data_IF_645755180519
#
_entry.id   IF_645755180519
#
_cell.length_a   1.000
_cell.length_b   1.000
_cell.length_c   1.000
_cell.angle_alpha   90.00
_cell.angle_beta   90.00
_cell.angle_gamma   90.00
#
_symmetry.space_group_name_H-M   'P 1'
#
loop_
_entity.id
_entity.type
_entity.pdbx_description
1 polymer ?
#
# COMPACT_ATOMS: atom_id res chain seq x y z
N UNK A 1 36.18 -7.07 36.63
CA UNK A 1 34.46 -7.01 35.91
C UNK A 1 34.52 -6.48 34.64
N UNK A 2 34.55 -7.46 33.19
CA UNK A 2 35.09 -7.02 32.06
C UNK A 2 33.54 -6.55 31.16
N UNK A 3 33.70 -5.19 30.95
CA UNK A 3 32.40 -4.38 30.21
C UNK A 3 32.47 -4.94 28.90
N UNK A 4 31.72 -6.20 28.46
CA UNK A 4 31.60 -6.31 26.83
C UNK A 4 31.27 -4.75 26.49
N UNK A 5 32.00 -3.86 25.49
CA UNK A 5 31.25 -3.15 24.85
C UNK A 5 30.84 -3.88 23.16
N UNK A 6 29.46 -3.60 23.24
CA UNK A 6 28.76 -4.45 22.20
C UNK A 6 29.24 -3.38 20.83
N UNK A 7 30.01 -3.91 19.90
CA UNK A 7 30.12 -3.25 18.76
C UNK A 7 28.53 -3.48 18.07
N UNK A 8 27.49 -2.73 17.76
CA UNK A 8 26.42 -2.76 16.59
C UNK A 8 27.12 -2.60 15.51
N UNK A 9 27.16 -4.30 15.11
CA UNK A 9 27.83 -4.65 13.14
C UNK A 9 26.38 -4.12 12.82
N UNK A 10 26.14 -3.56 11.68
CA UNK A 10 25.06 -3.39 10.77
C UNK A 10 24.91 -5.03 10.27
N UNK A 11 23.81 -5.46 11.20
CA UNK A 11 22.85 -6.76 10.65
C UNK A 11 22.56 -6.34 8.95
N UNK A 12 23.18 -6.77 7.54
CA UNK A 12 22.87 -6.97 6.67
C UNK A 12 21.49 -7.68 6.33
N UNK A 13 20.65 -6.49 5.97
CA UNK A 13 18.70 -7.09 5.73
C UNK A 13 19.03 -8.77 5.10
N UNK A 14 18.55 -9.41 5.90
CA UNK A 14 18.17 -10.54 5.33
C UNK A 14 16.51 -10.68 4.84
N UNK A 15 16.88 -11.51 3.58
CA UNK A 15 15.39 -11.25 2.42
C UNK A 15 14.93 -13.09 2.81
N UNK A 16 15.06 -13.68 3.15
CA UNK A 16 14.83 -15.04 3.63
C UNK A 16 13.48 -14.98 4.64
N UNK A 17 13.37 -14.08 5.82
CA UNK A 17 12.98 -14.28 6.61
C UNK A 17 11.23 -14.46 6.20
N UNK A 18 10.59 -15.68 6.39
CA UNK A 18 9.51 -15.74 5.98
C UNK A 18 8.21 -14.85 6.75
N UNK A 19 8.22 -15.10 8.55
CA UNK A 19 7.76 -14.47 9.23
C UNK A 19 7.37 -13.06 8.75
N UNK A 20 8.32 -11.99 8.45
CA UNK A 20 8.45 -10.37 8.27
C UNK A 20 8.10 -10.88 6.49
N UNK A 21 8.03 -11.64 5.64
CA UNK A 21 7.25 -11.65 4.42
C UNK A 21 5.45 -11.86 4.26
N UNK A 22 5.50 -12.49 5.88
CA UNK A 22 3.96 -12.76 5.87
C UNK A 22 3.22 -11.49 6.32
N UNK A 23 3.96 -11.13 7.81
CA UNK A 23 3.39 -9.79 8.00
C UNK A 23 3.64 -8.46 7.06
N UNK A 24 4.44 -8.30 6.05
CA UNK A 24 4.44 -7.18 4.79
C UNK A 24 3.48 -7.26 4.14
N UNK A 25 2.97 -9.14 3.73
CA UNK A 25 1.83 -9.08 2.64
C UNK A 25 0.62 -8.86 3.21
N UNK A 26 0.48 -9.26 4.66
CA UNK A 26 -1.03 -8.74 5.05
C UNK A 26 -0.90 -7.40 5.18
N UNK A 27 -0.13 -6.47 5.74
CA UNK A 27 -0.20 -5.31 5.59
C UNK A 27 -0.30 -4.80 4.23
N UNK A 28 0.34 -5.17 3.54
CA UNK A 28 0.58 -5.21 1.84
C UNK A 28 -1.50 -5.40 1.18
N UNK A 29 -1.74 -6.01 1.39
CA UNK A 29 -2.86 -6.34 1.14
C UNK A 29 -4.36 -5.71 1.23
N UNK A 30 -4.20 -5.51 2.95
CA UNK A 30 -5.15 -4.06 3.54
C UNK A 30 -5.23 -2.95 2.96
N UNK A 31 -3.68 -2.50 2.51
CA UNK A 31 -3.61 -1.25 2.04
C UNK A 31 -4.32 -1.47 0.80
N UNK A 32 -4.30 -2.28 -0.09
CA UNK A 32 -4.51 -2.85 -1.39
C UNK A 32 -6.20 -3.01 -1.54
N UNK A 33 -6.61 -3.79 -0.57
CA UNK A 33 -7.97 -3.52 -0.71
C UNK A 33 -8.36 -2.11 -0.29
N UNK A 34 -8.13 -1.45 0.42
CA UNK A 34 -8.56 -0.31 0.83
C UNK A 34 -8.31 0.68 -0.23
N UNK A 35 -7.35 0.90 -1.20
CA UNK A 35 -6.70 1.53 -2.49
C UNK A 35 -8.06 1.40 -3.74
N UNK A 36 -7.77 -0.04 -3.43
CA UNK A 36 -8.80 -0.48 -4.76
C UNK A 36 -9.68 -0.35 -5.08
N UNK A 37 -11.17 -0.16 -3.61
CA UNK A 37 -11.88 0.38 -3.14
C UNK A 37 -12.34 1.79 -3.97
N UNK A 38 -11.44 2.74 -3.42
CA UNK A 38 -11.03 3.76 -3.59
C UNK A 38 -11.08 4.71 -5.24
N UNK A 39 -9.96 3.88 -5.69
CA UNK A 39 -9.80 3.98 -7.21
C UNK A 39 -10.97 3.36 -8.06
N UNK A 40 -11.32 1.96 -7.93
CA UNK A 40 -11.91 1.19 -8.89
C UNK A 40 -13.44 2.04 -8.75
N UNK A 41 -14.08 2.80 -7.75
CA UNK A 41 -15.24 3.45 -7.41
C UNK A 41 -15.17 4.99 -7.95
N UNK A 42 -14.27 5.33 -7.99
CA UNK A 42 -13.80 6.90 -8.79
C UNK A 42 -14.15 6.63 -10.26
N UNK A 43 -13.39 5.36 -10.78
CA UNK A 43 -13.26 4.79 -12.07
C UNK A 43 -14.46 4.81 -12.74
N UNK A 44 -15.38 3.77 -11.66
CA UNK A 44 -16.35 3.23 -12.04
C UNK A 44 -17.69 4.81 -12.04
N UNK A 45 -17.36 5.67 -10.90
CA UNK A 45 -18.49 6.61 -11.24
C UNK A 45 -18.31 7.36 -12.46
N UNK A 46 -17.32 7.70 -13.06
CA UNK A 46 -16.76 8.35 -14.01
C UNK A 46 -17.38 7.64 -15.35
N UNK A 47 -17.25 6.49 -15.30
CA UNK A 47 -17.99 5.18 -16.30
C UNK A 47 -19.33 5.29 -16.67
N UNK A 48 -19.74 5.47 -15.08
CA UNK A 48 -21.38 5.53 -15.39
C UNK A 48 -22.16 6.42 -16.00
N UNK A 49 -21.03 8.10 -15.30
CA UNK A 49 -22.25 9.00 -15.44
C UNK A 49 -21.89 9.86 -16.81
N UNK A 50 -20.74 9.03 -17.56
CA UNK A 50 -20.45 9.68 -18.84
C UNK A 50 -19.97 11.10 -18.58
N UNK A 51 -19.98 11.50 -17.94
CA UNK A 51 -19.36 12.99 -17.70
C UNK A 51 -17.81 13.11 -18.55
N UNK A 52 -17.88 14.21 -19.52
CA UNK A 52 -16.23 14.19 -20.26
C UNK A 52 -15.22 15.33 -19.16
N UNK A 53 -14.70 14.22 -18.53
CA UNK A 53 -13.59 14.45 -17.94
C UNK A 53 -12.54 14.27 -18.27
N UNK A 54 -10.96 15.31 -18.56
CA UNK A 54 -9.59 14.50 -18.49
C UNK A 54 -9.37 13.15 -18.28
N UNK A 55 -8.69 12.61 -18.73
CA UNK A 55 -8.56 11.20 -18.11
C UNK A 55 -7.71 11.18 -16.93
N UNK A 56 -6.53 12.14 -16.82
CA UNK A 56 -5.64 12.67 -16.00
C UNK A 56 -6.25 12.62 -15.02
N UNK A 57 -7.14 13.68 -14.62
CA UNK A 57 -7.55 14.59 -13.37
C UNK A 57 -8.97 13.03 -12.92
N UNK A 58 -9.22 11.99 -13.55
CA UNK A 58 -9.93 11.19 -13.39
C UNK A 58 -9.06 10.25 -12.50
N UNK A 59 -7.72 9.64 -13.02
CA UNK A 59 -6.77 9.34 -12.13
C UNK A 59 -6.08 9.80 -10.89
N UNK A 60 -5.86 11.32 -11.20
CA UNK A 60 -5.49 11.87 -9.63
C UNK A 60 -6.62 11.52 -8.75
N UNK A 61 -7.70 12.13 -9.08
CA UNK A 61 -8.81 11.69 -8.21
C UNK A 61 -8.85 10.66 -7.81
N UNK A 62 -8.77 9.54 -8.75
CA UNK A 62 -8.91 8.11 -8.19
C UNK A 62 -7.58 7.23 -7.30
N UNK A 63 -6.41 7.73 -6.97
CA UNK A 63 -5.35 8.06 -5.73
C UNK A 63 -5.52 9.01 -5.00
N UNK A 64 -6.55 10.19 -4.86
CA UNK A 64 -6.69 10.59 -3.56
C UNK A 64 -8.00 9.85 -2.81
N UNK A 65 -8.84 9.10 -3.21
CA UNK A 65 -9.83 8.71 -2.87
C UNK A 65 -9.47 7.52 -2.59
N UNK A 66 -8.55 6.48 -3.61
CA UNK A 66 -7.96 5.50 -2.81
C UNK A 66 -7.53 5.23 -1.56
N UNK A 67 -6.32 6.62 -1.56
CA UNK A 67 -5.42 6.72 -0.21
C UNK A 67 -6.31 7.15 0.67
N UNK A 68 -7.25 8.24 1.01
CA UNK A 68 -8.20 7.91 2.06
C UNK A 68 -9.01 7.00 2.29
N UNK A 69 -9.48 6.22 1.27
CA UNK A 69 -10.23 4.67 1.38
C UNK A 69 -9.19 3.54 2.54
N UNK A 70 -7.97 3.83 1.88
CA UNK A 70 -7.15 3.08 2.50
C UNK A 70 -6.47 3.05 3.92
N UNK A 71 -6.09 4.60 3.85
CA UNK A 71 -5.97 5.03 5.76
C UNK A 71 -7.35 5.05 6.29
N UNK A 72 -8.42 5.23 5.91
CA UNK A 72 -9.66 4.48 6.92
C UNK A 72 -9.93 3.42 7.03
N UNK A 73 -9.39 2.65 6.41
CA UNK A 73 -9.24 0.93 6.43
C UNK A 73 -8.40 0.49 7.32
N UNK A 74 -6.86 0.82 6.89
CA UNK A 74 -6.34 0.58 7.55
C UNK A 74 -6.01 1.16 9.47
N UNK A 75 -6.32 2.59 9.99
CA UNK A 75 -6.75 3.08 11.04
C UNK A 75 -8.06 2.12 11.94
N UNK A 76 -8.97 1.89 10.76
CA UNK A 76 -10.09 1.18 11.38
C UNK A 76 -9.73 -0.14 11.79
N UNK A 77 -8.97 -0.84 11.36
CA UNK A 77 -8.35 -2.28 11.94
C UNK A 77 -7.36 -1.86 12.99
N UNK A 78 -6.39 -1.36 12.57
CA UNK A 78 -5.67 -0.88 13.99
C UNK A 78 -6.10 -0.37 14.93
N UNK A 79 -6.94 0.21 14.99
CA UNK A 79 -8.00 1.20 16.61
C UNK A 79 -8.61 -0.08 17.13
N UNK A 80 -8.50 -1.22 16.43
CA UNK A 80 -8.94 -2.72 17.63
C UNK A 80 -7.59 -2.83 18.35
N UNK A 81 -6.62 -2.62 17.80
CA UNK A 81 -5.22 -3.03 18.96
C UNK A 81 -4.17 -2.03 19.49
N UNK A 82 -4.67 -0.86 19.02
CA UNK A 82 -4.26 0.23 19.43
C UNK A 82 -4.97 1.28 19.62
N UNK A 83 -4.66 2.75 20.97
CA UNK A 83 -5.39 4.06 20.51
C UNK A 83 -5.51 4.54 19.22
N UNK A 84 -7.06 5.28 19.29
CA UNK A 84 -7.10 5.92 17.87
C UNK A 84 -6.16 6.69 17.37
N UNK A 85 -4.94 7.37 17.95
CA UNK A 85 -4.18 8.19 17.94
C UNK A 85 -3.18 7.58 17.23
N UNK A 86 -3.11 6.72 18.14
CA UNK A 86 -1.58 5.71 17.66
C UNK A 86 -2.23 5.18 15.73
N UNK A 87 -3.26 4.67 16.05
CA UNK A 87 -3.58 3.74 14.47
C UNK A 87 -3.32 4.68 13.40
N UNK A 88 -4.02 6.06 13.62
CA UNK A 88 -3.73 6.63 12.67
C UNK A 88 -2.76 7.08 12.03
N UNK A 89 -1.51 7.57 13.48
CA UNK A 89 -0.11 7.87 13.06
C UNK A 89 0.75 6.91 12.57
N UNK A 90 0.11 5.36 12.60
CA UNK A 90 0.68 4.35 12.15
C UNK A 90 0.56 3.93 10.46
N UNK A 91 -1.10 4.23 10.11
CA UNK A 91 -1.41 4.18 8.82
C UNK A 91 -0.54 5.35 7.94
N UNK A 92 -0.86 6.38 8.55
CA UNK A 92 0.07 7.61 8.01
C UNK A 92 1.31 7.26 7.61
N UNK A 93 2.08 7.30 8.90
CA UNK A 93 3.39 6.89 9.49
C UNK A 93 3.95 5.44 8.33
N UNK A 94 3.50 4.88 8.22
CA UNK A 94 4.22 2.98 8.49
C UNK A 94 4.06 2.92 6.65
N UNK A 95 3.15 3.37 5.82
CA UNK A 95 3.30 3.06 4.54
C UNK A 95 3.08 4.68 3.30
N UNK A 96 2.95 5.27 3.84
CA UNK A 96 2.30 6.80 2.79
C UNK A 96 3.54 6.77 1.53
N UNK A 97 4.51 6.51 1.55
CA UNK A 97 5.14 6.19 0.30
C UNK A 97 4.83 4.95 -0.68
N UNK A 98 4.38 3.74 -0.09
CA UNK A 98 4.49 2.84 -0.61
C UNK A 98 2.72 2.39 -1.25
N UNK A 99 1.73 3.62 -0.57
CA UNK A 99 1.03 3.87 -0.77
C UNK A 99 0.45 4.59 -2.32
N UNK A 100 0.94 5.89 -2.02
CA UNK A 100 1.56 5.90 -3.30
C UNK A 100 1.67 5.53 -4.57
N UNK A 101 3.00 4.73 -3.94
CA UNK A 101 3.92 4.30 -5.44
C UNK A 101 3.01 2.57 -5.91
N UNK A 102 1.94 2.14 -5.01
CA UNK A 102 1.07 1.13 -5.12
C UNK A 102 -0.13 1.99 -6.51
N UNK A 103 -0.99 3.36 -5.72
CA UNK A 103 -1.66 4.10 -6.75
C UNK A 103 -1.21 3.85 -8.11
N UNK A 104 0.28 4.92 -8.31
CA UNK A 104 0.85 4.88 -9.62
C UNK A 104 0.83 3.62 -10.27
N UNK A 105 1.08 2.34 -9.58
CA UNK A 105 1.23 1.20 -10.16
C UNK A 105 -0.02 1.11 -10.96
N UNK A 106 -0.75 0.92 -9.69
CA UNK A 106 -2.42 0.60 -10.60
C UNK A 106 -2.81 1.20 -11.63
N UNK A 107 -2.87 2.70 -11.17
CA UNK A 107 -2.67 3.48 -12.05
C UNK A 107 -2.41 3.62 -13.90
N UNK A 108 -1.13 3.23 -13.97
CA UNK A 108 -0.01 3.69 -15.08
C UNK A 108 -0.56 1.74 -16.06
N UNK A 109 -1.09 0.73 -14.64
CA UNK A 109 -1.58 -0.50 -15.36
C UNK A 109 -3.20 -0.18 -16.35
N UNK A 110 -3.93 0.54 -15.56
CA UNK A 110 -5.13 0.89 -16.00
C UNK A 110 -4.77 1.56 -17.37
N UNK A 111 -4.18 2.81 -17.38
CA UNK A 111 -4.15 3.86 -18.41
C UNK A 111 -3.39 2.76 -19.72
N UNK A 112 -2.57 2.00 -19.25
CA UNK A 112 -1.73 1.46 -20.66
C UNK A 112 -2.16 -0.13 -21.33
N UNK A 113 -3.01 -0.63 -20.04
CA UNK A 113 -3.80 -2.09 -20.59
C UNK A 113 -5.31 -1.78 -20.90
N UNK A 114 -5.80 -0.59 -20.24
CA UNK A 114 -7.52 -0.62 -20.17
C UNK A 114 -7.53 0.55 -20.66
N UNK A 115 -6.59 1.87 -21.01
CA UNK A 115 -7.08 3.11 -21.47
C UNK A 115 -7.57 4.10 -20.56
N UNK A 116 -7.37 3.87 -19.04
CA UNK A 116 -8.10 4.41 -18.21
C UNK A 116 -9.91 4.06 -17.88
N UNK A 117 -10.59 2.94 -18.27
CA UNK A 117 -11.44 2.40 -18.24
C UNK A 117 -11.53 1.19 -17.51
N UNK A 118 -12.15 0.98 -17.01
CA UNK A 118 -12.00 -0.31 -15.76
C UNK A 118 -12.74 -1.15 -16.56
N UNK A 119 -11.72 -2.26 -17.06
CA UNK A 119 -11.86 -3.76 -17.71
C UNK A 119 -11.83 -4.66 -16.92
N UNK A 120 -12.52 -5.47 -16.73
CA UNK A 120 -12.77 -6.85 -16.04
C UNK A 120 -11.22 -7.60 -15.89
N UNK A 121 -10.72 -8.02 -17.28
CA UNK A 121 -9.49 -8.79 -17.68
C UNK A 121 -8.50 -8.17 -17.20
N UNK A 122 -8.71 -6.61 -16.98
CA UNK A 122 -6.97 -6.19 -16.71
C UNK A 122 -7.03 -5.97 -15.19
N UNK A 123 -7.95 -5.93 -14.30
CA UNK A 123 -8.43 -5.95 -12.82
C UNK A 123 -7.30 -6.52 -12.07
N UNK A 124 -7.13 -7.96 -12.18
CA UNK A 124 -6.24 -8.47 -11.81
C UNK A 124 -5.00 -8.25 -12.00
N UNK A 125 -4.71 -7.97 -13.01
CA UNK A 125 -3.09 -7.63 -13.57
C UNK A 125 -2.57 -6.12 -12.69
N UNK A 126 -3.78 -5.25 -12.80
CA UNK A 126 -3.68 -4.36 -11.85
C UNK A 126 -3.53 -4.39 -10.36
N UNK A 127 -4.13 -5.10 -9.72
CA UNK A 127 -3.79 -5.37 -8.15
C UNK A 127 -2.56 -6.15 -8.26
N UNK A 128 -2.14 -7.48 -9.04
CA UNK A 128 -1.00 -7.64 -9.09
C UNK A 128 0.38 -6.48 -8.51
N UNK A 129 0.32 -5.18 -9.80
CA UNK A 129 0.92 -4.30 -9.88
C UNK A 129 1.17 -3.91 -8.32
N UNK A 130 -0.11 -2.98 -7.93
CA UNK A 130 -0.21 -2.98 -6.79
C UNK A 130 0.50 -3.79 -6.26
N UNK A 131 -0.33 -4.55 -5.45
CA UNK A 131 0.75 -5.72 -4.73
C UNK A 131 2.11 -5.82 -4.59
N UNK A 132 2.37 -5.67 -5.71
CA UNK A 132 4.31 -6.11 -5.51
C UNK A 132 5.07 -4.81 -6.05
N UNK A 133 4.78 -4.04 -5.71
CA UNK A 133 4.75 -2.78 -5.95
C UNK A 133 5.47 -2.04 -4.60
N UNK A 134 4.84 -1.84 -3.83
CA UNK A 134 5.16 -1.67 -2.53
C UNK A 134 5.62 -2.72 -1.75
N UNK A 135 5.43 -3.91 -1.65
CA UNK A 135 6.03 -5.31 -0.84
C UNK A 135 7.30 -5.19 -0.46
N UNK A 136 8.38 -5.16 -1.34
CA UNK A 136 9.66 -5.18 -1.13
C UNK A 136 10.32 -3.78 0.26
N UNK A 137 9.46 -3.05 -0.52
CA UNK A 137 9.67 -1.59 0.76
C UNK A 137 9.15 -2.24 2.05
N UNK A 138 7.85 -2.30 2.17
CA UNK A 138 7.12 -2.55 3.23
C UNK A 138 7.95 -3.84 3.80
N UNK A 139 8.94 -4.90 3.32
CA UNK A 139 9.23 -6.31 3.82
C UNK A 139 10.83 -5.21 4.61
N UNK A 140 11.44 -4.30 3.59
CA UNK A 140 12.85 -3.79 4.19
C UNK A 140 12.48 -2.93 5.86
N UNK A 141 11.32 -1.92 5.28
CA UNK A 141 10.76 -1.22 6.69
C UNK A 141 10.52 -1.81 8.16
N UNK A 142 10.18 -3.20 7.78
CA UNK A 142 9.97 -3.95 8.90
C UNK A 142 10.67 -4.53 9.25
N UNK A 143 12.13 -4.68 8.54
CA UNK A 143 13.95 -5.33 8.82
C UNK A 143 14.02 -4.07 9.86
N UNK A 144 13.85 -2.82 9.04
CA UNK A 144 14.83 -1.95 9.46
C UNK A 144 14.38 -0.95 10.87
N UNK A 145 12.91 -1.81 11.31
CA UNK A 145 12.51 -1.05 12.38
C UNK A 145 11.33 -1.60 12.84
N UNK A 146 11.38 -2.77 12.99
CA UNK A 146 10.61 -3.87 13.79
C UNK A 146 11.22 -5.16 14.41
N UNK A 147 12.74 -5.21 14.00
CA UNK A 147 13.43 -6.22 14.75
C UNK A 147 13.30 -7.51 14.51
N UNK A 148 12.52 -8.16 13.68
CA UNK A 148 12.10 -9.37 13.02
C UNK A 148 13.07 -10.02 11.94
N UNK A 149 13.95 -10.98 13.04
CA UNK A 149 14.70 -12.23 12.73
C UNK A 149 15.56 -12.38 14.22
N UNK A 150 15.06 -12.79 14.91
CA UNK A 150 15.79 -13.48 16.31
C UNK A 150 15.26 -15.34 16.21
#
# INVERSE_FOLDING_TARGET
MNQKMSTSTEEAITWTCKSTWRKASVNTLWCLLGCSIGDFGTIFFFQITQIPFPLLWIMVLAIINGLITSVMLETYILSRQMDLKSAFSTAMGMSFISMIAMEIAMNVVDVVFAGGILVWSVIPLMLAAGFLTPLPYNYYRLKKYDESCH
#
